data_IF_387671122229
#
_entry.id   IF_387671122229
#
_cell.length_a   1.000
_cell.length_b   1.000
_cell.length_c   1.000
_cell.angle_alpha   90.00
_cell.angle_beta   90.00
_cell.angle_gamma   90.00
#
_symmetry.space_group_name_H-M   'P 1'
#
loop_
_entity.id
_entity.type
_entity.pdbx_description
1 polymer ?
#
# COMPACT_ATOMS: atom_id res chain seq x y z
N UNK A 1 -30.69 -4.48 -3.65
CA UNK A 1 -30.28 -4.84 -1.79
C UNK A 1 -29.09 -4.32 -1.93
N UNK A 2 -29.77 -3.28 -1.25
CA UNK A 2 -28.07 -2.61 -0.46
C UNK A 2 -28.20 -2.74 1.41
N UNK A 3 -27.25 -2.17 1.51
CA UNK A 3 -26.65 -2.61 3.40
C UNK A 3 -26.03 -1.20 3.77
N UNK A 4 -26.13 -1.39 5.02
CA UNK A 4 -25.40 -0.21 5.88
C UNK A 4 -23.90 -0.80 6.70
N UNK A 5 -22.45 -0.15 7.06
CA UNK A 5 -21.72 -0.49 7.98
C UNK A 5 -21.32 0.22 8.37
N UNK A 6 -22.07 0.78 9.44
CA UNK A 6 -21.60 1.95 10.36
C UNK A 6 -20.46 1.54 11.42
N UNK A 7 -19.27 2.06 10.70
CA UNK A 7 -18.04 1.65 11.63
C UNK A 7 -17.85 2.60 12.95
N UNK A 8 -17.55 2.24 13.77
CA UNK A 8 -17.57 2.81 14.94
C UNK A 8 -15.75 2.93 15.06
N UNK A 9 -14.82 3.83 15.69
CA UNK A 9 -13.69 3.70 15.31
C UNK A 9 -12.81 4.74 16.59
N UNK A 10 -11.53 4.68 16.82
CA UNK A 10 -11.21 5.50 17.64
C UNK A 10 -10.01 5.61 17.05
N UNK A 11 -9.06 6.77 17.03
CA UNK A 11 -7.65 7.06 15.97
C UNK A 11 -6.68 6.39 16.96
N UNK A 12 -6.84 6.11 18.13
CA UNK A 12 -5.68 5.46 18.86
C UNK A 12 -5.89 3.88 19.03
N UNK A 13 -6.84 3.19 18.30
CA UNK A 13 -6.58 1.86 18.42
C UNK A 13 -6.08 1.09 16.87
N UNK A 14 -5.14 0.09 16.81
CA UNK A 14 -4.94 0.35 15.61
C UNK A 14 -5.12 -0.31 14.91
N UNK A 15 -5.87 -1.54 15.62
CA UNK A 15 -7.10 -2.03 15.15
C UNK A 15 -8.02 -1.66 14.21
N UNK A 16 -8.53 -0.31 14.46
CA UNK A 16 -9.65 0.28 14.09
C UNK A 16 -8.78 1.64 12.40
N UNK A 17 -7.05 1.90 12.45
CA UNK A 17 -6.82 2.27 11.32
C UNK A 17 -6.58 0.60 10.11
N UNK A 18 -6.37 -0.49 10.70
CA UNK A 18 -6.60 -1.35 9.94
C UNK A 18 -7.44 -1.51 9.18
N UNK A 19 -8.81 -1.10 10.21
CA UNK A 19 -10.34 -1.87 9.82
C UNK A 19 -10.65 -0.45 8.82
N UNK A 20 -10.54 0.51 9.07
CA UNK A 20 -10.60 1.76 8.01
C UNK A 20 -9.52 1.62 6.74
N UNK A 21 -8.90 1.37 6.60
CA UNK A 21 -7.83 0.70 5.66
C UNK A 21 -8.74 -0.29 4.63
N UNK A 22 -8.70 -1.05 5.45
CA UNK A 22 -9.69 -2.44 4.37
C UNK A 22 -10.80 -1.79 3.81
N UNK A 23 -11.72 -0.80 5.15
CA UNK A 23 -13.36 -0.68 4.15
C UNK A 23 -12.75 0.38 3.51
N UNK A 24 -11.74 1.14 3.55
CA UNK A 24 -11.35 2.24 2.15
C UNK A 24 -11.03 1.65 1.14
N UNK A 25 -10.17 0.58 0.98
CA UNK A 25 -9.76 -0.19 0.11
C UNK A 25 -11.31 -0.73 -1.06
N UNK A 26 -11.92 -1.08 -0.02
CA UNK A 26 -13.39 -1.97 -0.61
C UNK A 26 -14.55 -1.04 -0.87
N UNK A 27 -14.17 0.13 -0.05
CA UNK A 27 -15.40 1.32 -0.73
C UNK A 27 -16.47 1.18 -2.33
N UNK A 28 -15.30 1.16 -3.25
CA UNK A 28 -16.40 1.10 -4.22
C UNK A 28 -16.58 -0.14 -4.74
N UNK A 29 -15.96 -1.24 -4.42
CA UNK A 29 -16.90 -2.72 -4.27
C UNK A 29 -18.27 -2.89 -3.74
N UNK A 30 -17.92 -2.10 -2.27
CA UNK A 30 -19.30 -2.50 -1.51
C UNK A 30 -20.51 -1.31 -2.24
N UNK A 31 -19.75 -0.01 -2.54
CA UNK A 31 -20.92 1.13 -3.11
C UNK A 31 -21.67 0.15 -4.21
N UNK A 32 -20.61 -0.93 -5.41
CA UNK A 32 -21.47 -1.53 -6.34
C UNK A 32 -22.47 -2.39 -5.90
N UNK A 33 -22.36 -2.80 -4.68
CA UNK A 33 -23.20 -3.89 -4.18
C UNK A 33 -24.52 -3.50 -3.15
N UNK A 34 -24.31 -1.55 -3.63
CA UNK A 34 -25.50 -1.06 -2.80
C UNK A 34 -25.24 -0.50 -1.24
N UNK A 35 -23.87 -1.09 -1.17
CA UNK A 35 -23.66 -1.22 0.28
C UNK A 35 -22.98 0.29 1.01
N UNK A 36 -23.46 1.19 2.04
CA UNK A 36 -22.94 2.34 2.20
C UNK A 36 -22.15 2.22 3.65
N UNK A 37 -21.14 2.63 3.64
CA UNK A 37 -20.26 2.35 4.36
C UNK A 37 -19.84 4.13 5.44
N UNK A 38 -20.73 4.00 6.49
CA UNK A 38 -20.20 5.20 7.41
C UNK A 38 -19.01 5.05 9.09
N UNK A 39 -17.83 5.95 8.50
CA UNK A 39 -17.39 5.94 9.50
C UNK A 39 -17.71 6.88 10.51
N UNK A 40 -17.40 6.38 11.79
CA UNK A 40 -18.08 7.24 13.26
C UNK A 40 -17.25 7.44 14.33
N UNK A 41 -16.48 8.45 14.46
CA UNK A 41 -15.04 8.92 15.47
C UNK A 41 -16.70 8.37 16.83
N UNK A 42 -15.54 7.55 17.87
CA UNK A 42 -16.01 7.13 18.48
C UNK A 42 -14.69 7.11 20.01
N UNK A 43 -15.51 7.12 21.10
CA UNK A 43 -14.41 7.56 22.08
C UNK A 43 -14.50 5.93 22.87
N UNK A 44 -12.70 5.43 22.15
CA UNK A 44 -12.25 3.87 22.72
C UNK A 44 -12.29 4.08 24.44
N UNK A 45 -11.72 5.11 24.92
CA UNK A 45 -11.89 5.47 26.72
C UNK A 45 -13.28 5.26 27.03
N UNK A 46 -14.12 6.28 26.94
CA UNK A 46 -15.11 5.82 26.58
C UNK A 46 -16.09 4.59 26.73
N UNK A 47 -15.52 3.72 25.80
CA UNK A 47 -16.36 2.44 25.87
C UNK A 47 -15.94 1.46 26.58
N UNK A 48 -14.45 1.48 26.76
CA UNK A 48 -14.07 0.37 27.80
C UNK A 48 -14.71 0.85 29.19
N UNK A 49 -14.65 2.53 29.84
CA UNK A 49 -15.02 2.47 31.12
C UNK A 49 -17.00 2.02 31.20
N UNK A 50 -17.19 2.45 29.77
CA UNK A 50 -19.35 2.45 30.09
C UNK A 50 -19.32 0.62 30.13
N UNK A 51 -18.95 -0.13 28.89
CA UNK A 51 -18.58 -1.84 28.62
C UNK A 51 -18.04 -2.42 30.19
N UNK A 52 -17.41 -1.51 31.01
CA UNK A 52 -16.25 -2.49 32.08
C UNK A 52 -15.23 -3.41 31.38
N UNK A 53 -14.66 -2.99 30.13
CA UNK A 53 -13.74 -3.54 29.66
C UNK A 53 -12.44 -2.50 29.86
N UNK A 54 -11.34 -3.92 29.89
CA UNK A 54 -10.09 -3.06 30.12
C UNK A 54 -9.24 -3.34 29.01
N UNK A 55 -8.15 -2.36 28.78
CA UNK A 55 -7.26 -2.58 27.59
C UNK A 55 -6.17 -3.83 27.49
N UNK A 56 -6.38 -4.31 26.87
CA UNK A 56 -5.64 -5.43 26.26
C UNK A 56 -4.32 -5.81 26.90
N UNK A 57 -3.55 -4.56 26.56
CA UNK A 57 -2.00 -4.25 26.67
C UNK A 57 -1.73 -4.66 28.79
N UNK A 58 -3.01 -4.73 29.34
CA UNK A 58 -2.94 -4.68 30.70
C UNK A 58 -2.56 -5.87 31.08
N UNK A 59 -2.91 -6.62 30.38
CA UNK A 59 -2.51 -8.64 30.48
C UNK A 59 -0.85 -8.40 29.48
N UNK A 60 0.07 -8.64 30.31
CA UNK A 60 1.43 -9.06 29.89
C UNK A 60 1.38 -10.08 28.63
N UNK A 61 0.81 -11.28 28.91
CA UNK A 61 0.59 -12.13 27.79
C UNK A 61 -0.23 -11.74 26.64
N UNK A 62 -1.35 -10.74 26.38
CA UNK A 62 -1.91 -10.37 25.36
C UNK A 62 -0.85 -9.03 24.79
N UNK A 63 -0.10 -8.44 25.69
CA UNK A 63 0.96 -7.53 24.96
C UNK A 63 1.82 -7.84 24.02
N UNK A 64 2.51 -9.92 24.62
CA UNK A 64 3.40 -9.79 23.55
C UNK A 64 2.81 -10.53 22.63
N UNK A 65 1.30 -10.71 22.40
CA UNK A 65 0.97 -11.26 20.96
C UNK A 65 0.25 -10.12 20.16
N UNK A 66 -0.33 -9.02 20.79
CA UNK A 66 -0.59 -8.00 19.91
C UNK A 66 0.45 -7.40 19.06
N UNK A 67 1.68 -7.32 19.88
CA UNK A 67 3.00 -6.94 19.11
C UNK A 67 2.93 -7.75 17.76
N UNK A 68 3.09 -8.82 17.91
CA UNK A 68 3.34 -9.71 16.20
C UNK A 68 1.86 -9.50 15.45
N UNK A 69 0.54 -9.90 16.04
CA UNK A 69 -0.59 -9.56 15.56
C UNK A 69 -0.94 -8.09 14.90
N UNK A 70 -0.47 -7.16 15.17
CA UNK A 70 -0.15 -5.92 14.45
C UNK A 70 0.68 -6.05 13.25
N UNK A 71 1.45 -6.50 13.72
CA UNK A 71 2.76 -6.86 12.69
C UNK A 71 1.77 -7.75 11.40
N UNK A 72 1.30 -8.55 11.50
CA UNK A 72 0.22 -9.46 10.62
C UNK A 72 -0.74 -8.52 9.92
N UNK A 73 -1.51 -7.58 11.43
CA UNK A 73 -2.64 -7.11 10.39
C UNK A 73 -2.44 -5.66 9.95
N UNK A 74 -1.05 -5.45 9.95
CA UNK A 74 -0.85 -4.22 9.21
C UNK A 74 -0.01 -4.78 7.89
N UNK A 75 0.72 -5.69 7.68
CA UNK A 75 1.35 -6.56 6.48
C UNK A 75 -0.38 -6.79 5.85
N UNK A 76 -1.03 -7.74 6.17
CA UNK A 76 -2.38 -8.09 5.42
C UNK A 76 -2.99 -6.80 4.59
N UNK A 77 -2.62 -5.40 4.88
CA UNK A 77 -3.53 -4.28 3.98
C UNK A 77 -2.27 -3.55 3.43
N UNK A 78 -1.22 -4.21 3.39
CA UNK A 78 0.42 -3.26 3.45
C UNK A 78 0.40 -2.05 3.99
N UNK A 79 -0.60 -1.41 5.07
CA UNK A 79 -0.06 -0.62 6.18
C UNK A 79 0.85 -0.29 6.37
N UNK A 80 1.55 0.55 6.76
CA UNK A 80 2.99 1.17 7.26
C UNK A 80 2.73 0.88 8.76
N UNK A 81 3.62 -0.57 9.72
CA UNK A 81 3.44 -0.34 10.98
C UNK A 81 5.44 -0.56 11.74
N UNK A 82 5.78 0.23 12.01
CA UNK A 82 6.77 0.17 13.13
C UNK A 82 6.77 0.25 14.30
N UNK A 83 6.01 -0.71 14.99
CA UNK A 83 5.52 -0.54 16.28
C UNK A 83 4.51 -0.03 17.43
N UNK A 84 3.50 0.08 18.26
CA UNK A 84 3.38 0.80 19.05
C UNK A 84 4.06 2.14 19.44
N UNK A 85 3.25 2.97 20.03
CA UNK A 85 3.69 4.32 20.35
C UNK A 85 4.45 3.88 21.64
N UNK A 86 5.78 4.95 21.85
CA UNK A 86 6.54 4.60 23.27
C UNK A 86 6.17 4.77 24.12
N UNK A 87 4.90 6.18 24.09
CA UNK A 87 3.96 6.19 25.38
C UNK A 87 2.80 6.05 24.58
N UNK A 88 2.38 5.07 24.89
CA UNK A 88 0.56 4.90 24.56
C UNK A 88 0.16 5.88 25.16
N UNK A 89 0.01 5.79 26.90
CA UNK A 89 -0.81 6.31 27.88
C UNK A 89 -1.04 8.12 27.45
N UNK A 90 0.01 8.50 26.90
CA UNK A 90 -0.08 10.17 26.51
C UNK A 90 -0.81 10.37 25.60
N UNK A 91 -0.61 9.59 24.51
CA UNK A 91 -1.10 9.12 22.85
C UNK A 91 -3.09 8.71 23.32
N UNK A 92 -2.78 7.97 24.08
CA UNK A 92 -4.86 7.56 24.31
C UNK A 92 -5.52 8.34 24.51
N UNK A 93 -5.47 9.55 24.93
CA UNK A 93 -6.52 10.49 25.17
C UNK A 93 -6.18 11.22 24.05
N UNK A 94 -7.88 10.70 23.58
CA UNK A 94 -8.21 11.06 22.03
C UNK A 94 -9.60 11.67 21.53
N UNK A 95 -9.99 12.43 23.42
CA UNK A 95 -11.22 13.67 23.09
C UNK A 95 -10.97 14.53 21.79
N UNK A 96 -9.73 15.38 22.59
CA UNK A 96 -9.53 16.13 21.32
C UNK A 96 -9.44 16.00 20.31
N UNK A 97 -8.91 15.51 19.33
CA UNK A 97 -8.86 15.20 18.20
C UNK A 97 -10.26 14.38 17.41
N UNK A 98 -10.87 13.59 18.50
CA UNK A 98 -12.39 12.75 18.23
C UNK A 98 -13.33 14.10 17.88
N UNK A 99 -13.39 14.97 18.71
CA UNK A 99 -14.14 16.57 18.68
C UNK A 99 -13.76 16.91 16.94
N UNK A 100 -12.75 17.05 16.93
CA UNK A 100 -12.54 17.98 15.90
C UNK A 100 -12.57 16.76 14.52
N UNK A 101 -12.59 15.95 14.43
CA UNK A 101 -13.19 14.50 13.37
C UNK A 101 -14.68 14.72 13.25
N UNK A 102 -15.12 14.99 14.06
CA UNK A 102 -16.84 15.18 14.37
C UNK A 102 -17.07 16.35 13.52
N UNK A 103 -16.40 17.26 13.81
CA UNK A 103 -16.37 19.11 13.26
C UNK A 103 -16.12 18.88 11.95
N UNK A 104 -14.80 18.74 11.61
CA UNK A 104 -15.16 18.18 10.40
C UNK A 104 -15.96 17.20 9.40
N UNK A 105 -16.63 16.23 9.89
CA UNK A 105 -17.25 15.47 9.61
C UNK A 105 -18.71 16.38 9.28
N UNK A 106 -19.14 17.07 10.15
CA UNK A 106 -20.16 17.56 9.84
C UNK A 106 -19.87 19.06 9.08
N UNK A 107 -18.98 19.16 8.58
CA UNK A 107 -18.77 20.82 7.88
C UNK A 107 -18.04 20.64 6.85
N UNK A 108 -16.91 19.45 6.60
CA UNK A 108 -16.65 19.51 5.31
C UNK A 108 -17.20 18.29 4.86
N UNK A 109 -16.42 18.42 3.16
CA UNK A 109 -16.85 16.62 2.23
C UNK A 109 -16.23 15.77 3.19
N UNK A 110 -16.72 14.75 2.94
CA UNK A 110 -16.80 13.20 2.69
C UNK A 110 -15.44 12.99 2.92
N UNK A 111 -14.95 13.21 1.66
CA UNK A 111 -13.69 13.33 1.38
C UNK A 111 -12.66 13.82 1.90
N UNK A 112 -12.71 14.98 2.37
CA UNK A 112 -12.44 15.61 3.35
C UNK A 112 -11.73 15.03 4.84
N UNK A 113 -12.86 14.69 5.28
CA UNK A 113 -13.14 14.07 6.91
C UNK A 113 -12.41 12.86 6.64
N UNK A 114 -12.64 11.88 5.56
CA UNK A 114 -11.64 10.36 5.24
C UNK A 114 -10.36 10.92 5.08
N UNK A 115 -9.93 11.60 4.67
CA UNK A 115 -8.90 11.94 4.22
C UNK A 115 -8.25 12.42 5.74
N UNK A 116 -8.57 13.09 6.55
CA UNK A 116 -7.99 14.00 8.19
C UNK A 116 -8.22 12.83 8.96
N UNK A 117 -9.06 11.95 8.84
CA UNK A 117 -9.58 10.51 9.75
C UNK A 117 -7.56 9.81 9.80
N UNK A 118 -7.57 9.14 8.30
CA UNK A 118 -6.21 8.72 8.14
C UNK A 118 -5.46 9.39 7.96
N UNK A 119 -4.97 10.44 8.01
CA UNK A 119 -3.73 11.13 8.24
C UNK A 119 -3.31 11.25 10.51
N UNK A 120 -4.57 11.54 10.89
CA UNK A 120 -4.65 11.46 12.00
C UNK A 120 -4.35 9.79 12.48
N UNK A 121 -4.90 8.93 12.21
CA UNK A 121 -4.24 7.46 12.37
C UNK A 121 -2.65 7.82 12.25
N UNK A 122 -2.33 8.13 10.80
CA UNK A 122 -0.77 7.96 10.59
C UNK A 122 0.13 8.69 11.71
N UNK A 123 -0.47 10.10 12.13
CA UNK A 123 0.22 11.09 12.80
C UNK A 123 0.36 10.08 14.22
N UNK A 124 -0.47 9.34 14.54
CA UNK A 124 -0.56 8.84 16.14
C UNK A 124 0.20 7.12 15.96
N UNK A 125 -0.24 6.56 14.33
CA UNK A 125 0.39 4.84 14.56
C UNK A 125 2.11 4.92 13.78
N UNK A 126 2.66 5.48 12.93
CA UNK A 126 3.82 6.13 12.15
C UNK A 126 4.65 6.67 13.01
N UNK A 127 6.33 6.30 13.35
CA UNK A 127 7.30 7.43 13.49
C UNK A 127 7.24 8.04 12.68
N UNK A 128 7.34 9.67 13.09
CA UNK A 128 7.56 9.94 14.56
C UNK A 128 5.99 10.06 15.40
N UNK A 129 5.69 8.95 16.02
CA UNK A 129 4.33 9.40 16.96
C UNK A 129 3.67 10.61 17.69
N UNK A 130 3.02 11.15 17.54
CA UNK A 130 2.52 12.48 17.29
C UNK A 130 1.47 12.55 18.97
N UNK A 131 1.60 13.05 19.84
CA UNK A 131 0.42 12.70 20.60
C UNK A 131 -0.64 14.40 20.58
N UNK A 132 -1.61 13.77 19.67
CA UNK A 132 -2.85 14.59 18.79
C UNK A 132 -3.34 14.81 20.11
N UNK A 133 -3.84 14.74 21.68
CA UNK A 133 -4.17 14.99 22.74
C UNK A 133 -3.33 16.63 23.03
N UNK A 134 -2.63 16.80 22.68
CA UNK A 134 -1.82 18.28 22.39
C UNK A 134 -2.58 19.08 21.06
N UNK A 135 -2.95 20.36 21.67
CA UNK A 135 -3.41 21.41 20.67
C UNK A 135 -2.61 21.66 19.43
N UNK A 136 -1.45 22.08 20.20
CA UNK A 136 0.15 22.67 19.11
C UNK A 136 0.13 21.78 18.34
N UNK A 137 -0.06 20.55 18.87
CA UNK A 137 0.38 19.31 17.81
C UNK A 137 -0.69 18.47 16.65
N UNK A 138 -2.14 19.12 17.52
CA UNK A 138 -3.25 18.72 16.43
C UNK A 138 -3.61 19.78 15.84
N UNK A 139 -3.28 21.19 15.98
CA UNK A 139 -2.93 22.28 14.94
C UNK A 139 -2.11 21.69 13.83
N UNK A 140 -0.71 21.20 13.84
CA UNK A 140 0.14 21.30 12.94
C UNK A 140 -0.33 19.76 12.83
N UNK A 141 -0.82 18.76 13.25
CA UNK A 141 -1.25 17.85 11.76
C UNK A 141 -2.30 18.35 10.78
N UNK A 142 -3.04 18.96 11.52
CA UNK A 142 -4.25 19.91 10.50
C UNK A 142 -3.68 20.35 9.55
N UNK A 143 -2.96 21.67 10.22
CA UNK A 143 -2.27 22.39 9.02
C UNK A 143 -1.23 21.46 7.93
N UNK A 144 -0.53 20.62 8.20
CA UNK A 144 0.04 19.80 7.48
C UNK A 144 -0.85 18.61 6.65
N UNK A 145 -1.68 18.43 6.69
CA UNK A 145 -3.08 17.27 6.06
C UNK A 145 -3.38 17.76 5.16
N UNK A 146 -2.56 16.48 4.10
CA UNK A 146 -2.89 16.10 2.78
C UNK A 146 -4.02 15.15 2.33
N UNK A 147 -4.34 15.14 0.73
CA UNK A 147 -5.31 14.15 0.02
C UNK A 147 -4.61 12.93 0.08
N UNK A 148 -3.24 13.21 -0.36
CA UNK A 148 -2.29 11.72 -0.79
C UNK A 148 -1.74 11.02 0.89
N UNK A 149 -1.29 9.69 0.67
CA UNK A 149 -1.39 9.04 1.69
C UNK A 149 -0.70 8.97 3.23
N UNK A 150 0.50 10.05 2.80
CA UNK A 150 1.65 10.14 3.98
C UNK A 150 2.16 11.57 4.26
N UNK A 151 1.23 12.51 3.84
CA UNK A 151 1.43 14.15 4.17
C UNK A 151 2.82 14.08 3.09
N UNK A 152 2.69 13.69 1.78
CA UNK A 152 3.33 14.36 0.93
C UNK A 152 2.95 15.91 0.02
N UNK A 153 3.57 16.37 -0.70
CA UNK A 153 3.19 17.27 -1.52
C UNK A 153 1.40 17.39 -2.32
N UNK A 154 0.95 16.48 -1.48
CA UNK A 154 -0.39 16.53 -2.47
C UNK A 154 -1.12 17.76 -1.88
N UNK A 155 -2.55 17.49 -2.25
CA UNK A 155 -3.22 19.28 -2.05
C UNK A 155 -3.54 19.30 -0.45
N UNK A 156 -3.31 20.40 0.24
CA UNK A 156 -3.64 20.40 1.30
C UNK A 156 -4.96 20.64 1.54
N UNK A 157 -5.94 20.11 2.92
CA UNK A 157 -7.01 19.85 3.10
C UNK A 157 -7.50 21.08 3.77
N UNK A 158 -7.07 21.94 4.42
CA UNK A 158 -6.99 22.68 5.10
C UNK A 158 -6.16 24.29 5.00
N UNK A 159 -6.90 25.56 4.91
CA UNK A 159 -6.74 26.58 5.11
C UNK A 159 -6.20 26.84 6.69
N UNK A 160 -5.37 27.44 6.86
CA UNK A 160 -4.93 28.44 7.69
C UNK A 160 -6.55 28.87 8.77
N UNK A 161 -7.36 29.52 8.27
CA UNK A 161 -8.99 29.83 8.47
C UNK A 161 -9.25 28.31 8.65
N UNK A 162 -9.17 27.78 8.38
CA UNK A 162 -10.22 25.96 8.53
C UNK A 162 -9.66 25.41 10.10
N UNK A 163 -8.29 25.31 9.65
CA UNK A 163 -7.71 24.98 10.87
C UNK A 163 -8.09 25.75 12.26
N UNK A 164 -8.04 26.67 12.51
CA UNK A 164 -8.97 27.59 13.62
C UNK A 164 -10.06 27.11 13.21
N UNK A 165 -10.80 27.37 12.62
CA UNK A 165 -12.47 27.70 12.51
C UNK A 165 -12.35 25.56 12.93
N UNK A 166 -11.52 24.80 12.56
CA UNK A 166 -12.07 23.10 13.04
C UNK A 166 -11.24 23.49 14.92
N UNK A 167 -10.50 24.13 14.84
CA UNK A 167 -9.92 23.81 16.98
C UNK A 167 -11.02 24.82 17.11
N UNK A 168 -11.97 25.72 17.01
CA UNK A 168 -12.95 26.32 17.69
C UNK A 168 -14.12 25.41 17.70
N UNK A 169 -14.64 24.91 16.53
CA UNK A 169 -15.86 24.05 16.05
C UNK A 169 -15.66 23.18 17.32
N UNK A 170 -14.45 22.25 17.05
CA UNK A 170 -14.37 21.21 18.19
C UNK A 170 -14.86 21.17 19.55
N UNK A 171 -15.02 22.52 20.31
CA UNK A 171 -15.22 22.95 21.73
C UNK A 171 -16.76 22.45 21.75
N UNK A 172 -17.53 22.78 20.45
CA UNK A 172 -19.23 22.44 20.79
C UNK A 172 -19.55 21.03 19.96
N UNK A 173 -18.32 19.82 19.81
CA UNK A 173 -18.84 18.05 19.79
C UNK A 173 -18.33 17.55 21.18
N UNK A 174 -18.42 18.20 21.81
CA UNK A 174 -18.35 17.06 23.24
C UNK A 174 -19.86 16.47 23.12
N UNK A 175 -20.66 17.04 23.82
CA UNK A 175 -22.37 15.98 23.95
C UNK A 175 -22.23 14.62 22.17
N UNK A 176 -22.07 15.24 21.15
CA UNK A 176 -21.53 14.37 20.38
C UNK A 176 -20.78 13.40 19.97
N UNK A 177 -19.51 13.20 20.63
CA UNK A 177 -18.99 12.55 21.02
C UNK A 177 -19.38 11.36 22.31
N UNK A 178 -19.99 12.21 22.96
CA UNK A 178 -20.53 11.25 24.49
C UNK A 178 -22.49 10.53 23.45
N UNK A 179 -22.74 10.82 23.14
CA UNK A 179 -23.91 10.35 21.97
C UNK A 179 -23.33 9.11 21.33
N UNK A 180 -22.74 9.54 20.32
CA UNK A 180 -22.49 8.09 19.69
C UNK A 180 -21.26 7.14 20.22
N UNK A 181 -20.62 7.62 21.42
CA UNK A 181 -20.00 6.40 22.08
C UNK A 181 -21.10 5.70 22.94
N UNK A 182 -22.27 6.40 23.45
CA UNK A 182 -22.54 5.70 24.37
C UNK A 182 -24.00 5.07 23.32
N UNK A 183 -24.08 5.62 21.99
CA UNK A 183 -25.23 4.71 21.25
C UNK A 183 -24.12 3.27 21.12
N UNK A 184 -22.67 3.59 20.15
CA UNK A 184 -21.74 1.84 20.60
C UNK A 184 -22.19 1.30 21.38
N UNK A 185 -22.16 1.23 22.71
CA UNK A 185 -22.26 0.76 24.00
C UNK A 185 -23.53 0.07 24.00
N UNK A 186 -24.47 1.05 23.99
CA UNK A 186 -26.22 0.71 23.86
C UNK A 186 -26.24 -0.99 23.25
N UNK A 187 -25.41 -0.64 21.57
CA UNK A 187 -25.23 -1.60 20.74
C UNK A 187 -24.43 -3.09 20.91
N UNK A 188 -23.44 -2.68 22.28
CA UNK A 188 -23.06 -4.27 22.95
C UNK A 188 -21.42 -3.90 22.65
N UNK A 189 -20.64 -2.70 22.35
CA UNK A 189 -19.44 -2.30 21.77
C UNK A 189 -18.75 -2.51 23.41
N UNK A 190 -17.53 -3.17 23.18
CA UNK A 190 -16.36 -3.00 24.49
C UNK A 190 -15.13 -2.75 23.78
N UNK A 191 -15.32 -2.05 22.41
CA UNK A 191 -13.73 -2.01 22.04
C UNK A 191 -13.98 -1.18 20.88
N UNK A 192 -12.55 -0.75 19.93
CA UNK A 192 -13.08 -0.50 18.33
C UNK A 192 -11.57 -1.07 17.68
N UNK A 193 -12.39 -1.54 16.31
CA UNK A 193 -13.55 -1.20 15.68
C UNK A 193 -14.66 -1.85 16.04
N UNK A 194 -15.97 -1.15 15.86
CA UNK A 194 -17.05 -2.10 16.23
C UNK A 194 -17.57 -1.64 14.95
N UNK A 195 -18.57 -2.60 14.73
CA UNK A 195 -19.28 -2.58 12.97
C UNK A 195 -20.61 -2.98 13.34
N UNK A 196 -21.66 -1.61 13.34
CA UNK A 196 -22.72 -1.90 13.13
C UNK A 196 -23.47 -2.41 12.01
N UNK A 197 -24.12 -3.58 11.23
CA UNK A 197 -24.23 -3.10 10.00
C UNK A 197 -25.85 -3.82 9.85
N UNK A 198 -26.07 -3.07 8.47
CA UNK A 198 -27.91 -3.28 8.17
C UNK A 198 -27.70 -4.09 6.89
N UNK A 199 -28.58 -4.81 6.89
CA UNK A 199 -28.49 -5.77 5.18
C UNK A 199 -29.89 -5.48 4.43
N UNK A 200 -30.04 -6.28 3.29
CA UNK A 200 -30.51 -5.84 2.48
C UNK A 200 -32.02 -5.51 2.95
N UNK A 201 -32.45 -6.91 3.99
CA UNK A 201 -33.92 -7.14 4.77
C UNK A 201 -33.98 -6.22 5.95
N UNK A 202 -33.61 -4.89 6.10
CA UNK A 202 -32.93 -4.24 7.28
C UNK A 202 -32.81 -4.86 8.95
N UNK A 203 -32.28 -6.17 8.72
CA UNK A 203 -32.04 -6.90 9.84
C UNK A 203 -30.57 -6.44 10.57
N UNK A 204 -30.21 -6.35 11.72
CA UNK A 204 -28.80 -5.71 11.93
C UNK A 204 -28.33 -6.30 12.84
N UNK A 205 -26.89 -6.08 12.70
CA UNK A 205 -26.16 -7.57 13.59
C UNK A 205 -24.81 -6.18 13.62
N UNK A 206 -23.91 -6.95 14.86
CA UNK A 206 -22.46 -6.48 15.28
C UNK A 206 -21.36 -7.48 15.04
N UNK A 207 -20.77 -6.71 14.47
CA UNK A 207 -19.03 -7.45 14.45
C UNK A 207 -18.26 -6.46 15.55
N UNK A 208 -17.29 -7.36 15.54
CA UNK A 208 -15.95 -6.68 16.52
C UNK A 208 -14.66 -7.25 15.45
N UNK A 209 -14.05 -6.35 15.91
CA UNK A 209 -12.42 -6.09 14.99
C UNK A 209 -11.92 -5.85 13.55
N UNK A 210 -11.12 -5.60 12.85
CA UNK A 210 -10.45 -5.59 11.64
C UNK A 210 -10.63 -6.94 10.63
N UNK A 211 -11.15 -8.19 11.36
CA UNK A 211 -10.80 -9.01 11.05
C UNK A 211 -12.24 -10.20 10.99
N UNK A 212 -13.12 -9.41 10.91
CA UNK A 212 -14.87 -10.00 10.51
C UNK A 212 -15.30 -9.87 9.25
N UNK A 213 -14.57 -9.45 8.38
CA UNK A 213 -15.43 -8.76 7.35
C UNK A 213 -15.50 -9.94 6.44
N UNK A 214 -15.56 -11.38 6.66
CA UNK A 214 -15.81 -12.49 5.75
C UNK A 214 -16.96 -12.62 6.76
N UNK A 215 -17.49 -12.33 7.40
CA UNK A 215 -18.80 -12.62 8.41
C UNK A 215 -19.51 -11.46 8.47
N UNK A 216 -19.38 -10.16 8.09
CA UNK A 216 -20.05 -8.87 7.62
C UNK A 216 -20.62 -8.87 6.37
N UNK A 217 -19.20 -9.71 5.26
CA UNK A 217 -19.88 -10.12 3.84
C UNK A 217 -20.85 -10.93 3.32
N UNK A 218 -21.00 -11.59 4.20
CA UNK A 218 -21.78 -13.11 4.45
C UNK A 218 -22.95 -12.37 5.12
N UNK A 219 -23.24 -11.56 6.07
CA UNK A 219 -24.17 -11.09 6.44
C UNK A 219 -25.18 -10.11 5.44
N UNK A 220 -24.18 -9.53 4.77
CA UNK A 220 -24.78 -8.42 3.59
C UNK A 220 -25.06 -9.29 2.41
N UNK A 221 -24.57 -10.64 2.16
CA UNK A 221 -25.24 -10.96 0.78
C UNK A 221 -24.38 -10.98 -0.25
N UNK A 222 -22.93 -10.47 -0.20
CA UNK A 222 -22.23 -9.81 -0.67
C UNK A 222 -21.27 -11.10 -1.10
N UNK A 223 -20.84 -11.46 -2.40
CA UNK A 223 -19.84 -12.68 -2.75
C UNK A 223 -18.70 -11.91 -2.45
N UNK A 224 -17.57 -12.94 -1.97
CA UNK A 224 -15.95 -12.28 -1.30
C UNK A 224 -15.24 -13.68 -1.26
N UNK A 225 -14.00 -13.92 -1.32
CA UNK A 225 -12.80 -14.97 -1.12
C UNK A 225 -12.94 -14.78 0.49
N UNK A 226 -12.66 -15.74 0.96
CA UNK A 226 -12.18 -15.41 2.60
C UNK A 226 -10.64 -16.28 2.67
N UNK A 227 -10.60 -17.21 2.65
CA UNK A 227 -8.90 -17.79 2.69
C UNK A 227 -9.08 -19.14 1.99
N UNK A 228 -8.55 -18.64 0.87
CA UNK A 228 -8.29 -19.90 -0.20
C UNK A 228 -6.66 -20.54 -0.11
N UNK A 229 -6.97 -21.69 0.30
CA UNK A 229 -5.62 -23.30 0.49
C UNK A 229 -5.08 -23.37 -1.10
N UNK A 230 -4.33 -22.75 -1.63
CA UNK A 230 -3.80 -23.22 -3.05
C UNK A 230 -2.89 -24.31 -2.76
N UNK A 231 -3.42 -25.18 -3.89
CA UNK A 231 -2.27 -26.31 -4.17
C UNK A 231 -0.53 -26.09 -3.87
N UNK A 232 -0.03 -27.12 -3.27
CA UNK A 232 1.55 -26.12 -3.56
C UNK A 232 2.22 -25.90 -4.51
N UNK A 233 2.85 -24.63 -4.21
CA UNK A 233 3.34 -23.97 -5.70
C UNK A 233 4.54 -24.30 -5.14
N UNK A 234 5.86 -23.84 -6.17
CA UNK A 234 7.28 -24.20 -5.88
C UNK A 234 7.83 -23.14 -5.54
N UNK A 235 7.19 -21.56 -5.06
CA UNK A 235 7.32 -20.82 -3.93
C UNK A 235 7.75 -21.34 -2.37
N UNK A 236 9.08 -21.75 -1.97
CA UNK A 236 9.87 -21.99 -1.12
C UNK A 236 9.02 -20.81 -0.16
N UNK A 237 8.91 -21.60 1.47
CA UNK A 237 9.21 -19.99 2.37
C UNK A 237 10.21 -19.84 2.34
N UNK A 238 10.91 -18.42 1.90
CA UNK A 238 11.69 -17.98 2.32
C UNK A 238 12.53 -18.04 3.99
N UNK A 239 13.16 -18.95 4.66
CA UNK A 239 13.09 -19.38 5.78
C UNK A 239 13.81 -18.45 6.69
N UNK A 240 14.68 -17.26 6.03
CA UNK A 240 15.32 -16.09 6.67
C UNK A 240 14.14 -15.23 7.17
N UNK A 241 13.04 -14.83 6.70
CA UNK A 241 12.08 -13.75 7.39
C UNK A 241 10.74 -14.36 7.03
N UNK A 242 10.13 -14.45 8.80
CA UNK A 242 8.79 -14.86 9.08
C UNK A 242 7.79 -14.20 8.47
N UNK A 243 7.64 -13.28 7.36
CA UNK A 243 6.73 -12.47 6.95
C UNK A 243 6.33 -12.93 6.01
N UNK A 244 4.49 -13.30 6.09
CA UNK A 244 3.92 -13.37 4.88
C UNK A 244 3.83 -12.08 4.26
N UNK A 245 4.27 -11.80 2.78
CA UNK A 245 3.87 -11.07 1.69
C UNK A 245 2.39 -11.24 1.68
N UNK A 246 1.73 -9.81 1.30
CA UNK A 246 0.40 -9.82 1.74
C UNK A 246 0.06 -9.23 -0.09
N UNK A 247 -0.41 -10.43 -0.75
CA UNK A 247 -1.38 -10.11 -1.45
C UNK A 247 -0.78 -9.33 -2.73
N UNK A 248 0.07 -9.43 -3.90
CA UNK A 248 -0.14 -9.14 -5.02
C UNK A 248 -1.74 -9.74 -5.42
N UNK A 249 -2.40 -8.72 -5.61
CA UNK A 249 -3.82 -9.39 -6.68
C UNK A 249 -3.42 -9.56 -7.90
N UNK A 250 -2.99 -10.37 -7.84
CA UNK A 250 -3.14 -11.29 -9.31
C UNK A 250 -3.41 -12.89 -9.01
N UNK A 251 -4.89 -13.13 -9.55
CA UNK A 251 -4.63 -14.91 -9.64
C UNK A 251 -4.35 -15.60 -10.18
N UNK A 252 -2.97 -15.80 -9.58
CA UNK A 252 -2.00 -16.79 -10.56
C UNK A 252 -2.95 -18.21 -10.26
N UNK A 253 -3.49 -18.72 -11.40
CA UNK A 253 -3.58 -20.24 -11.57
C UNK A 253 -1.93 -20.33 -12.23
N UNK A 254 -1.84 -21.72 -11.67
CA UNK A 254 -0.43 -21.94 -12.41
C UNK A 254 -0.73 -23.27 -13.39
N UNK A 255 -0.14 -23.04 -14.47
CA UNK A 255 -0.41 -24.29 -15.13
C UNK A 255 1.14 -24.68 -15.19
N UNK A 256 1.47 -25.92 -14.92
CA UNK A 256 3.03 -26.57 -14.69
C UNK A 256 4.17 -26.19 -15.61
N UNK A 257 5.23 -26.33 -15.24
CA UNK A 257 6.29 -26.83 -15.69
C UNK A 257 7.35 -27.16 -14.75
N UNK A 258 8.22 -28.79 -14.64
CA UNK A 258 9.25 -29.07 -14.37
C UNK A 258 10.25 -29.25 -15.10
N UNK A 259 11.51 -27.97 -14.98
CA UNK A 259 12.26 -28.51 -13.66
C UNK A 259 13.14 -27.27 -13.21
N UNK A 260 13.45 -27.28 -11.78
CA UNK A 260 14.70 -26.37 -11.66
C UNK A 260 16.06 -26.15 -11.43
N UNK A 261 16.80 -25.51 -11.56
CA UNK A 261 18.03 -24.73 -11.26
C UNK A 261 17.70 -23.97 -10.41
N UNK A 262 18.93 -23.79 -9.46
CA UNK A 262 18.80 -22.96 -8.06
C UNK A 262 17.79 -21.64 -8.14
N UNK A 263 18.01 -21.17 -7.05
CA UNK A 263 17.14 -19.40 -7.29
C UNK A 263 17.54 -18.06 -7.94
N UNK A 264 17.47 -17.87 -8.86
CA UNK A 264 18.34 -17.22 -9.95
C UNK A 264 17.21 -15.59 -9.56
N UNK A 265 18.72 -14.67 -9.24
CA UNK A 265 18.41 -13.70 -9.12
C UNK A 265 18.23 -12.66 -10.38
N UNK A 266 17.61 -11.64 -10.59
CA UNK A 266 17.63 -10.53 -11.69
C UNK A 266 18.44 -9.74 -11.41
N UNK A 267 19.02 -9.13 -12.77
CA UNK A 267 19.83 -7.79 -12.54
C UNK A 267 19.19 -6.62 -13.40
N UNK A 268 19.14 -5.46 -12.58
CA UNK A 268 18.50 -4.26 -13.35
C UNK A 268 19.57 -3.41 -13.95
N UNK A 269 19.74 -3.05 -14.70
CA UNK A 269 21.00 -1.62 -14.93
C UNK A 269 20.26 -0.49 -15.58
N UNK A 270 20.62 0.78 -15.10
CA UNK A 270 19.87 1.50 -15.45
C UNK A 270 21.19 3.30 -15.13
N UNK A 271 20.91 3.91 -15.59
CA UNK A 271 21.59 4.96 -15.70
C UNK A 271 21.44 6.04 -14.40
N UNK A 272 22.12 6.77 -13.71
CA UNK A 272 22.38 7.87 -12.37
C UNK A 272 21.07 8.91 -12.27
N UNK A 273 20.74 9.29 -13.36
CA UNK A 273 19.40 10.14 -13.20
C UNK A 273 18.23 9.16 -13.20
N UNK A 274 17.94 8.04 -14.00
CA UNK A 274 17.05 7.34 -13.62
C UNK A 274 16.96 6.15 -12.18
N UNK A 275 18.03 6.41 -12.23
CA UNK A 275 18.30 5.70 -10.49
C UNK A 275 17.65 6.91 -9.23
N UNK A 276 18.14 8.17 -9.92
CA UNK A 276 17.88 9.15 -8.41
C UNK A 276 16.27 9.96 -8.82
N UNK A 277 15.82 9.11 -9.63
CA UNK A 277 14.00 9.50 -9.91
C UNK A 277 13.36 8.63 -9.84
N UNK A 278 13.67 8.00 -9.23
CA UNK A 278 13.35 6.21 -8.45
C UNK A 278 12.90 7.28 -6.73
N UNK A 279 11.61 7.17 -6.67
CA UNK A 279 11.60 7.67 -5.07
C UNK A 279 12.45 6.56 -3.72
N UNK A 280 13.20 7.50 -3.09
CA UNK A 280 14.09 6.30 -1.93
C UNK A 280 13.39 5.09 -1.32
N UNK A 281 12.03 5.27 -1.02
CA UNK A 281 11.65 4.07 -0.83
C UNK A 281 11.44 2.67 -1.38
N UNK A 282 11.48 3.15 -2.90
CA UNK A 282 11.26 1.98 -3.45
C UNK A 282 13.49 1.78 -3.97
N UNK A 283 14.25 2.38 -3.56
CA UNK A 283 15.31 1.90 -4.11
C UNK A 283 15.97 1.37 -2.62
N UNK A 284 17.39 0.46 -2.85
CA UNK A 284 16.87 -0.65 -4.18
C UNK A 284 15.95 -1.19 -4.34
N UNK A 285 15.87 -1.28 -5.78
CA UNK A 285 14.54 -2.21 -6.24
C UNK A 285 14.67 -3.65 -5.35
N UNK A 286 13.51 -3.72 -4.40
CA UNK A 286 13.80 -5.06 -4.17
C UNK A 286 13.71 -6.55 -4.92
N UNK A 287 14.44 -7.45 -4.57
CA UNK A 287 14.33 -8.81 -4.98
C UNK A 287 15.59 -8.76 -6.41
N UNK A 288 16.21 -7.57 -6.93
CA UNK A 288 17.30 -7.38 -8.22
C UNK A 288 18.59 -7.07 -7.72
N UNK A 289 19.66 -7.37 -8.28
CA UNK A 289 20.73 -6.70 -8.37
C UNK A 289 20.90 -5.26 -8.37
N UNK A 290 20.78 -4.54 -7.97
CA UNK A 290 20.77 -3.25 -8.51
C UNK A 290 21.81 -2.51 -9.04
N UNK A 291 22.49 -2.34 -10.23
CA UNK A 291 23.61 -1.92 -10.97
C UNK A 291 23.44 -0.03 -11.67
N UNK A 292 24.06 0.87 -11.27
CA UNK A 292 23.78 2.18 -11.62
C UNK A 292 25.40 2.43 -12.10
N UNK A 293 25.11 3.01 -13.58
CA UNK A 293 26.37 3.84 -14.37
C UNK A 293 26.40 4.89 -13.93
N UNK A 294 27.13 5.38 -13.36
CA UNK A 294 27.78 6.82 -13.53
C UNK A 294 29.23 7.12 -13.54
N UNK A 295 29.38 8.26 -14.05
CA UNK A 295 30.76 8.61 -14.31
C UNK A 295 31.21 9.43 -13.14
N UNK A 296 31.14 9.00 -11.98
CA UNK A 296 31.66 9.59 -10.28
C UNK A 296 32.27 7.89 -9.89
N UNK A 297 31.58 6.59 -10.65
CA UNK A 297 31.75 5.83 -9.44
C UNK A 297 33.08 5.60 -10.12
N UNK A 298 33.83 4.71 -8.93
CA UNK A 298 35.05 3.78 -8.87
C UNK A 298 35.65 3.04 -10.34
N UNK A 299 36.95 3.39 -11.13
CA UNK A 299 37.10 2.33 -11.77
C UNK A 299 37.22 0.70 -11.62
N UNK A 300 37.44 -0.01 -10.63
CA UNK A 300 37.58 -0.78 -10.38
C UNK A 300 36.30 -1.37 -10.07
N UNK A 301 35.97 -2.45 -10.37
CA UNK A 301 34.74 -3.66 -9.87
C UNK A 301 34.39 -3.66 -8.61
N UNK A 302 33.48 -3.67 -7.88
CA UNK A 302 33.22 -3.88 -6.88
C UNK A 302 33.39 -5.44 -6.33
N UNK A 303 34.23 -5.51 -5.32
CA UNK A 303 34.33 -6.88 -5.08
C UNK A 303 33.19 -8.08 -4.13
N UNK A 304 32.06 -6.65 -3.31
CA UNK A 304 30.88 -7.38 -2.91
C UNK A 304 29.83 -6.46 -3.59
N UNK A 305 28.82 -6.96 -3.43
CA UNK A 305 27.53 -6.05 -3.39
C UNK A 305 26.70 -6.26 -2.25
N UNK A 306 26.52 -4.77 -0.99
CA UNK A 306 25.44 -5.44 -0.21
C UNK A 306 24.32 -5.11 -0.92
N UNK A 307 23.12 -5.57 -0.24
CA UNK A 307 21.71 -5.82 -1.01
C UNK A 307 21.12 -4.54 -0.45
N UNK A 308 22.07 -3.66 -0.01
CA UNK A 308 21.07 -2.19 0.87
C UNK A 308 21.42 -0.97 -0.08
N UNK A 309 22.42 -1.52 -0.96
CA UNK A 309 23.09 -0.62 -2.05
C UNK A 309 23.18 -1.12 -3.56
N UNK A 310 23.26 0.21 -4.14
CA UNK A 310 23.33 -0.44 -5.54
C UNK A 310 24.72 -0.72 -6.02
N UNK A 311 24.98 -0.93 -6.94
CA UNK A 311 26.61 -1.51 -7.25
C UNK A 311 26.65 -0.62 -8.04
N UNK A 312 27.77 0.44 -8.40
CA UNK A 312 28.17 1.62 -9.13
C UNK A 312 29.27 1.07 -9.74
N UNK A 313 28.94 1.69 -11.60
CA UNK A 313 29.82 1.19 -12.30
C UNK A 313 30.16 2.10 -13.37
N UNK A 314 31.31 2.50 -13.98
CA UNK A 314 31.41 3.71 -15.09
C UNK A 314 30.74 3.40 -16.42
N UNK A 315 30.23 1.94 -16.71
CA UNK A 315 29.93 1.96 -18.09
C UNK A 315 28.72 0.27 -18.69
N UNK A 316 28.29 0.33 -19.16
CA UNK A 316 27.96 -0.52 -19.93
C UNK A 316 28.16 -1.68 -19.79
N UNK A 317 29.42 -1.82 -20.13
CA UNK A 317 30.23 -3.10 -20.40
C UNK A 317 30.71 -3.61 -18.82
N UNK A 318 30.77 -2.63 -17.80
CA UNK A 318 31.45 -2.94 -16.83
C UNK A 318 30.04 -3.71 -15.75
N UNK A 319 29.01 -3.09 -15.90
CA UNK A 319 27.88 -3.71 -15.39
C UNK A 319 27.57 -4.97 -15.79
N UNK A 320 27.62 -5.17 -17.41
CA UNK A 320 27.50 -6.71 -17.78
C UNK A 320 29.08 -7.89 -17.26
N UNK A 321 29.79 -7.03 -17.21
CA UNK A 321 30.71 -7.93 -16.67
C UNK A 321 30.78 -8.39 -14.97
N UNK A 322 30.42 -7.38 -14.09
CA UNK A 322 29.86 -7.48 -12.99
C UNK A 322 28.78 -8.64 -12.89
N UNK A 323 27.68 -8.17 -14.02
CA UNK A 323 26.33 -9.43 -13.43
C UNK A 323 27.01 -10.55 -13.94
N UNK A 324 28.08 -10.93 -14.80
CA UNK A 324 28.28 -12.58 -15.65
C UNK A 324 29.21 -12.91 -14.04
N UNK A 325 30.06 -12.26 -13.77
CA UNK A 325 31.23 -12.59 -12.11
C UNK A 325 29.86 -13.17 -11.47
N UNK A 326 28.81 -13.04 -11.33
CA UNK A 326 27.43 -14.15 -10.44
C UNK A 326 26.89 -14.79 -11.03
N UNK A 327 27.25 -16.70 -11.03
CA UNK A 327 26.59 -17.47 -10.79
C UNK A 327 25.23 -17.45 -10.54
N UNK A 328 24.53 -16.75 -10.15
CA UNK A 328 22.66 -16.87 -9.23
C UNK A 328 22.13 -16.07 -9.83
N UNK A 329 22.83 -14.97 -11.07
CA UNK A 329 22.18 -14.14 -11.91
C UNK A 329 21.67 -14.85 -13.09
N UNK A 330 20.24 -14.85 -13.36
CA UNK A 330 19.32 -15.22 -14.49
C UNK A 330 19.09 -14.49 -15.38
N UNK A 331 18.76 -13.27 -14.98
CA UNK A 331 18.49 -12.15 -16.49
C UNK A 331 18.95 -11.32 -16.00
N UNK A 332 19.50 -10.10 -16.84
CA UNK A 332 20.26 -9.06 -16.85
C UNK A 332 19.06 -7.62 -17.87
N UNK A 333 18.41 -6.60 -17.15
CA UNK A 333 17.81 -5.75 -17.69
C UNK A 333 17.95 -4.94 -17.71
N UNK A 334 18.36 -3.76 -18.59
CA UNK A 334 18.20 -2.40 -19.19
C UNK A 334 16.96 -1.40 -18.33
N UNK A 335 16.54 -1.19 -17.82
CA UNK A 335 15.59 -0.49 -17.07
C UNK A 335 15.16 1.27 -17.37
N UNK A 336 16.67 1.94 -18.03
CA UNK A 336 16.06 3.19 -17.73
C UNK A 336 17.04 4.21 -18.17
N UNK A 337 17.23 5.11 -19.02
CA UNK A 337 17.92 6.36 -19.23
C UNK A 337 18.67 6.09 -20.91
N UNK A 338 18.00 7.26 -21.88
CA UNK A 338 17.93 7.19 -23.01
C UNK A 338 19.86 6.85 -23.53
N UNK A 339 20.33 7.58 -22.99
CA UNK A 339 21.53 6.89 -23.37
C UNK A 339 22.10 5.31 -22.99
N UNK A 340 21.36 4.76 -22.14
CA UNK A 340 22.00 3.58 -21.40
C UNK A 340 20.97 2.56 -22.78
N UNK A 341 20.04 3.37 -22.83
CA UNK A 341 18.86 2.16 -24.00
C UNK A 341 19.90 2.08 -25.30
N UNK A 342 20.17 3.46 -25.39
CA UNK A 342 20.88 3.53 -27.11
C UNK A 342 21.89 2.18 -27.11
N UNK A 343 22.85 2.48 -25.65
CA UNK A 343 24.24 1.57 -25.78
C UNK A 343 23.84 0.55 -25.84
N UNK A 344 22.45 -0.04 -24.85
CA UNK A 344 22.18 -1.50 -24.44
C UNK A 344 21.59 -2.29 -26.58
N UNK A 345 21.26 -1.17 -27.71
CA UNK A 345 20.46 -1.60 -27.86
C UNK A 345 21.70 -2.40 -29.23
N UNK A 346 22.70 -1.27 -29.11
CA UNK A 346 23.81 -1.99 -30.08
C UNK A 346 24.97 -3.05 -29.43
N UNK A 347 24.62 -3.46 -28.30
CA UNK A 347 24.73 -5.13 -28.03
C UNK A 347 24.23 -5.90 -28.85
N UNK A 348 25.45 -6.99 -29.21
CA UNK A 348 24.97 -8.15 -29.41
C UNK A 348 23.97 -9.13 -28.64
N UNK A 349 24.27 -9.20 -27.49
CA UNK A 349 23.85 -9.47 -26.34
C UNK A 349 22.02 -9.41 -25.92
N UNK A 350 21.86 -7.79 -26.84
CA UNK A 350 20.48 -7.72 -26.50
C UNK A 350 19.49 -8.36 -27.05
N UNK A 351 18.75 -9.35 -26.70
CA UNK A 351 17.84 -10.22 -27.17
C UNK A 351 16.20 -9.79 -27.58
N UNK A 352 15.85 -9.24 -26.31
CA UNK A 352 14.29 -8.81 -25.74
C UNK A 352 14.03 -7.35 -25.65
N UNK A 353 13.20 -6.97 -25.93
CA UNK A 353 12.37 -5.85 -25.72
C UNK A 353 11.15 -6.02 -25.09
N UNK A 354 10.78 -4.99 -24.04
CA UNK A 354 9.97 -5.57 -23.06
C UNK A 354 8.72 -3.66 -23.39
N UNK A 355 8.00 -3.73 -23.75
CA UNK A 355 7.57 -2.52 -24.06
C UNK A 355 5.93 -2.04 -23.49
N UNK A 356 5.63 -1.00 -22.96
CA UNK A 356 4.32 -0.97 -22.71
C UNK A 356 3.54 -0.26 -23.76
N UNK A 357 2.92 -0.04 -24.41
CA UNK A 357 2.10 1.00 -25.63
C UNK A 357 1.68 1.69 -25.15
N UNK A 358 0.96 2.95 -24.77
CA UNK A 358 0.18 3.51 -24.17
C UNK A 358 -0.84 4.07 -25.54
N UNK A 359 -1.80 3.35 -25.50
CA UNK A 359 -3.03 4.13 -26.57
C UNK A 359 -3.43 5.88 -26.77
N UNK A 360 -2.83 6.71 -25.87
CA UNK A 360 -2.93 7.88 -25.90
C UNK A 360 -1.53 8.65 -26.21
N UNK A 361 -1.62 10.08 -26.69
CA UNK A 361 -0.51 11.12 -26.95
C UNK A 361 -0.57 11.77 -26.09
N UNK A 362 1.19 11.91 -25.51
CA UNK A 362 1.54 13.42 -24.24
C UNK A 362 3.02 13.54 -24.92
N UNK A 363 2.84 14.46 -24.19
CA UNK A 363 3.98 15.69 -24.26
C UNK A 363 5.20 14.95 -23.82
N UNK A 364 6.18 14.36 -24.47
CA UNK A 364 7.60 13.68 -23.93
C UNK A 364 8.12 14.55 -24.22
N UNK A 365 9.59 14.95 -23.60
CA UNK A 365 10.92 15.40 -23.58
C UNK A 365 12.16 14.06 -23.71
N UNK A 366 12.25 13.33 -24.06
CA UNK A 366 12.79 11.74 -23.85
C UNK A 366 12.12 10.65 -24.86
N UNK A 367 12.62 10.54 -26.16
CA UNK A 367 12.15 9.28 -26.94
C UNK A 367 12.94 8.41 -27.17
N UNK A 368 12.50 7.22 -27.22
CA UNK A 368 12.86 5.83 -27.39
C UNK A 368 13.58 5.66 -29.20
N UNK A 369 14.89 5.73 -29.59
CA UNK A 369 15.45 5.46 -30.41
C UNK A 369 15.21 4.48 -31.27
N UNK A 370 14.13 3.34 -30.88
CA UNK A 370 14.12 2.12 -31.50
C UNK A 370 13.03 2.28 -32.79
N UNK A 371 12.70 2.04 -34.02
CA UNK A 371 11.73 1.78 -34.89
C UNK A 371 11.48 0.45 -34.92
N UNK A 372 10.03 -0.04 -34.02
CA UNK A 372 10.07 -1.26 -34.34
C UNK A 372 9.40 -1.70 -35.69
N UNK A 373 9.38 -0.83 -36.76
CA UNK A 373 9.61 -1.18 -37.99
C UNK A 373 10.31 -1.47 -38.76
N UNK A 374 11.48 -1.37 -38.33
CA UNK A 374 12.49 -1.52 -39.11
C UNK A 374 13.01 -2.88 -39.56
N UNK A 375 12.16 -4.13 -39.27
CA UNK A 375 12.23 -5.65 -39.80
C UNK A 375 13.59 -6.00 -38.61
N UNK A 376 13.95 -5.35 -37.75
CA UNK A 376 14.95 -5.89 -37.17
C UNK A 376 14.83 -6.79 -35.91
N UNK A 377 13.15 -6.35 -35.36
CA UNK A 377 12.37 -6.83 -34.25
C UNK A 377 10.98 -8.15 -34.62
N UNK A 378 10.69 -8.74 -33.88
CA UNK A 378 9.76 -9.13 -34.40
C UNK A 378 8.63 -9.30 -33.17
N UNK A 379 7.84 -8.64 -33.19
CA UNK A 379 6.62 -8.87 -32.34
C UNK A 379 6.29 -10.16 -31.49
N UNK A 380 6.65 -10.56 -30.72
CA UNK A 380 5.97 -11.95 -29.84
C UNK A 380 4.82 -12.33 -30.08
N UNK A 381 3.91 -13.20 -29.63
CA UNK A 381 2.89 -13.71 -29.38
C UNK A 381 2.07 -13.56 -27.52
N UNK A 382 0.98 -12.78 -27.33
CA UNK A 382 0.43 -13.12 -26.10
C UNK A 382 1.40 -14.09 -25.23
N UNK A 383 0.74 -15.03 -25.51
CA UNK A 383 1.11 -16.62 -24.91
C UNK A 383 2.77 -16.75 -24.66
N UNK A 384 3.33 -16.54 -25.54
CA UNK A 384 5.05 -15.96 -25.77
C UNK A 384 5.64 -15.17 -24.73
N UNK A 385 4.87 -14.09 -24.72
CA UNK A 385 5.14 -13.41 -23.54
C UNK A 385 4.86 -13.57 -21.97
N UNK A 386 3.37 -14.32 -21.60
CA UNK A 386 3.16 -14.60 -20.69
C UNK A 386 3.83 -16.11 -20.03
N UNK A 387 4.47 -16.92 -21.00
CA UNK A 387 5.56 -17.82 -21.06
C UNK A 387 7.09 -17.18 -20.41
N UNK A 388 7.15 -16.11 -21.15
CA UNK A 388 8.70 -15.56 -20.95
C UNK A 388 8.73 -14.54 -19.16
N UNK A 389 7.43 -14.02 -19.03
CA UNK A 389 7.37 -13.20 -18.06
C UNK A 389 7.09 -13.79 -16.70
N UNK A 390 5.87 -14.86 -17.49
CA UNK A 390 5.56 -15.49 -16.06
C UNK A 390 4.34 -15.08 -15.23
N UNK A 391 3.93 -13.79 -15.92
CA UNK A 391 2.76 -12.82 -15.58
C UNK A 391 1.82 -13.04 -16.76
N UNK A 392 0.45 -12.75 -15.92
CA UNK A 392 -0.88 -12.85 -16.74
C UNK A 392 -0.90 -11.48 -17.57
N UNK A 393 -1.17 -11.63 -18.76
CA UNK A 393 -1.74 -10.43 -19.48
C UNK A 393 -2.98 -10.24 -19.79
N UNK A 394 -3.85 -9.50 -19.90
CA UNK A 394 -5.28 -9.33 -20.94
C UNK A 394 -5.43 -9.51 -21.87
N UNK A 395 -6.24 -10.05 -22.58
CA UNK A 395 -6.76 -9.85 -24.16
C UNK A 395 -7.54 -8.36 -24.37
N UNK A 396 -6.47 -7.92 -25.31
CA UNK A 396 -7.14 -6.29 -25.53
C UNK A 396 -6.48 -5.04 -24.61
N UNK A 397 -5.27 -5.32 -23.83
CA UNK A 397 -5.31 -4.35 -23.51
C UNK A 397 -5.47 -4.15 -21.99
N UNK A 398 -5.12 -3.05 -20.80
CA UNK A 398 -5.41 -2.60 -19.30
C UNK A 398 -5.64 -1.49 -19.47
N UNK A 399 -6.70 -0.93 -18.83
CA UNK A 399 -7.04 0.64 -18.95
C UNK A 399 -6.94 1.01 -17.31
N UNK A 400 -6.19 1.86 -17.25
CA UNK A 400 -5.73 2.32 -15.80
C UNK A 400 -6.21 4.32 -16.00
N UNK A 401 -6.91 4.72 -14.77
CA UNK A 401 -6.98 6.07 -14.91
C UNK A 401 -8.03 6.22 -16.06
N UNK A 402 -8.82 5.76 -16.94
CA UNK A 402 -8.39 6.22 -18.26
C UNK A 402 -7.85 6.48 -19.37
N UNK A 403 -6.42 5.85 -19.38
CA UNK A 403 -5.50 5.18 -20.29
C UNK A 403 -5.23 3.81 -20.66
N UNK A 404 -5.74 3.89 -22.17
CA UNK A 404 -5.54 2.41 -22.21
C UNK A 404 -3.74 1.81 -22.29
N UNK A 405 -3.38 0.84 -22.13
CA UNK A 405 -2.07 0.29 -22.91
C UNK A 405 -1.55 -0.74 -22.97
N UNK A 406 -0.84 -1.59 -23.63
CA UNK A 406 -0.46 -2.89 -23.94
C UNK A 406 0.61 -3.29 -23.76
N UNK A 407 0.92 -4.52 -22.91
CA UNK A 407 2.36 -5.03 -22.52
C UNK A 407 3.08 -6.02 -23.92
N UNK A 408 4.17 -5.59 -24.28
CA UNK A 408 4.48 -6.45 -25.74
C UNK A 408 5.76 -6.47 -25.56
N UNK A 409 6.28 -7.68 -26.02
CA UNK A 409 7.59 -8.49 -25.83
C UNK A 409 7.79 -8.74 -27.60
N UNK A 410 9.04 -8.24 -27.95
CA UNK A 410 9.49 -8.02 -29.05
C UNK A 410 11.47 -8.80 -28.88
N UNK A 411 11.37 -9.36 -29.33
CA UNK A 411 12.95 -10.17 -29.63
C UNK A 411 13.33 -9.89 -31.16
N UNK A 412 14.79 -9.97 -31.06
CA UNK A 412 15.88 -9.37 -31.90
C UNK A 412 15.70 -10.62 -33.22
N UNK A 413 15.56 -9.97 -34.42
CA UNK A 413 15.68 -11.07 -35.53
C UNK A 413 17.06 -11.12 -35.82
N UNK A 414 17.42 -12.43 -35.54
CA UNK A 414 19.17 -12.76 -35.95
C UNK A 414 19.80 -12.67 -37.24
#
# INVERSE_FOLDING_TARGET
MGGRIDCYLDIVSFYSYVGYVDLRQNTEKLAAHGVQVNFIPAFLGGINHLSGNKPPWILPAKGIYLAEDSRRAAERLSVPYQGSPPDIFAIAKTLSPLRALHFIKDNYPESTFLAATRFLFHKIWLPPHVNLADDANLIAALTEATDELDGGEGKKLFSDEDVERIMKGRDGMKERVKEVTGEAVKKGAFGTPWLWVTNGDGKEEAFFGSDRFNHVYRFLGIPFRDVEVLPPSKFRRDAQHGHWSPWNNAMARSTQRDEAPSPSLNAVIMGRKTWDSIPTKFRPLKDRLNIVISRSAPSTLPETSEPSEPVRVQSLEHALQYARTRSDISRVFVIGGAQIYDAALKLPETRRILLTSIERDFDCDTFFSVDMKDGKWKRRSREELQEWTGEEVEEGGQEEAGTKYEFQMWEKLD
#
